data_IF_671417647113
#
_entry.id   IF_671417647113
#
_cell.length_a   1.000
_cell.length_b   1.000
_cell.length_c   1.000
_cell.angle_alpha   90.00
_cell.angle_beta   90.00
_cell.angle_gamma   90.00
#
_symmetry.space_group_name_H-M   'P 1'
#
loop_
_entity.id
_entity.type
_entity.pdbx_description
1 polymer ?
#
# COMPACT_ATOMS: atom_id res chain seq x y z
N UNK A 1 -14.21 -23.56 65.00
CA UNK A 1 -14.55 -22.57 65.96
C UNK A 1 -14.83 -21.85 65.88
N UNK A 2 -16.52 -21.26 65.59
CA UNK A 2 -16.95 -20.30 66.44
C UNK A 2 -16.46 -18.75 66.35
N UNK A 3 -17.77 -17.97 65.85
CA UNK A 3 -19.22 -18.07 66.05
C UNK A 3 -19.37 -16.27 65.08
N UNK A 4 -20.41 -16.23 64.64
CA UNK A 4 -21.86 -16.15 64.85
C UNK A 4 -22.41 -14.20 64.24
N UNK A 5 -22.93 -14.35 63.00
CA UNK A 5 -23.79 -12.93 63.14
C UNK A 5 -24.97 -12.91 64.46
N UNK A 6 -25.51 -11.46 64.40
CA UNK A 6 -26.88 -11.33 63.80
C UNK A 6 -27.38 -9.97 63.42
N UNK A 7 -27.84 -9.59 62.42
CA UNK A 7 -29.31 -9.77 62.21
C UNK A 7 -30.06 -8.80 63.22
N UNK A 8 -30.65 -7.61 62.19
CA UNK A 8 -31.86 -7.08 62.46
C UNK A 8 -32.16 -5.73 63.17
N UNK A 9 -32.61 -4.77 62.31
CA UNK A 9 -34.03 -4.70 62.09
C UNK A 9 -34.78 -3.29 61.25
N UNK A 10 -35.41 -3.18 60.78
CA UNK A 10 -36.79 -2.54 60.52
C UNK A 10 -37.30 -1.60 61.31
N UNK A 11 -38.52 -0.78 60.27
CA UNK A 11 -39.18 0.05 60.58
C UNK A 11 -39.23 1.59 59.96
N UNK A 12 -39.55 2.54 59.30
CA UNK A 12 -40.76 2.43 59.16
C UNK A 12 -41.12 3.49 58.74
N UNK A 13 -42.47 3.79 58.03
CA UNK A 13 -43.73 5.17 57.64
C UNK A 13 -43.32 6.55 57.50
N UNK A 14 -43.61 7.30 56.88
CA UNK A 14 -44.33 8.04 56.92
C UNK A 14 -44.98 8.67 55.40
N UNK A 15 -46.01 8.87 55.27
CA UNK A 15 -46.85 9.80 54.03
C UNK A 15 -46.59 11.23 54.82
N UNK A 16 -46.57 11.82 53.33
CA UNK A 16 -46.67 13.39 53.46
C UNK A 16 -47.40 13.92 51.93
N UNK A 17 -48.81 13.76 51.42
CA UNK A 17 -49.44 14.63 50.59
C UNK A 17 -49.13 16.37 50.64
N UNK A 18 -48.79 17.08 49.56
CA UNK A 18 -48.81 17.96 49.59
C UNK A 18 -49.08 18.49 48.41
N UNK A 19 -50.41 18.76 47.60
CA UNK A 19 -50.11 19.42 46.90
C UNK A 19 -50.65 20.64 46.11
N UNK A 20 -49.80 21.29 45.60
CA UNK A 20 -49.72 22.62 45.37
C UNK A 20 -50.17 22.94 43.97
N UNK A 21 -51.24 23.42 43.22
CA UNK A 21 -51.43 23.96 42.13
C UNK A 21 -51.05 25.14 42.43
N UNK A 22 -49.72 25.35 41.48
CA UNK A 22 -49.71 26.77 40.74
C UNK A 22 -49.53 27.20 39.70
N UNK A 23 -50.58 27.60 38.56
CA UNK A 23 -50.41 28.36 37.33
C UNK A 23 -49.04 29.51 36.98
N UNK A 24 -48.32 29.07 36.38
CA UNK A 24 -47.94 30.39 35.45
C UNK A 24 -46.88 29.70 34.30
N UNK A 25 -47.37 30.71 33.33
CA UNK A 25 -46.76 31.52 31.96
C UNK A 25 -45.44 30.74 31.04
N UNK A 26 -45.75 30.47 29.91
CA UNK A 26 -45.13 30.58 28.79
C UNK A 26 -43.98 31.31 28.90
N UNK A 27 -42.81 30.92 28.76
CA UNK A 27 -41.62 31.63 28.11
C UNK A 27 -41.08 30.16 27.04
N UNK A 28 -41.10 30.24 26.35
CA UNK A 28 -40.47 29.75 25.23
C UNK A 28 -38.91 29.66 24.99
N UNK A 29 -38.18 29.17 25.64
CA UNK A 29 -36.86 28.89 25.31
C UNK A 29 -36.88 28.41 24.59
N UNK A 30 -36.31 27.85 23.56
CA UNK A 30 -36.06 27.39 22.27
C UNK A 30 -35.18 26.52 22.73
N UNK A 31 -34.84 25.30 23.90
CA UNK A 31 -33.81 25.07 23.69
C UNK A 31 -33.74 24.04 22.44
N UNK A 32 -32.17 24.94 21.74
CA UNK A 32 -31.11 24.35 20.79
C UNK A 32 -31.27 23.07 20.85
N UNK A 33 -31.38 22.12 20.42
CA UNK A 33 -31.19 20.33 20.38
C UNK A 33 -29.59 20.51 20.08
N UNK A 34 -28.69 20.51 20.84
CA UNK A 34 -27.17 20.16 20.77
C UNK A 34 -27.09 18.81 20.12
N UNK A 35 -27.72 18.38 18.96
CA UNK A 35 -27.01 17.36 18.70
C UNK A 35 -27.32 17.48 17.18
N UNK A 36 -27.12 18.14 16.29
CA UNK A 36 -26.86 18.33 14.82
C UNK A 36 -25.52 17.00 14.92
N UNK A 37 -25.48 15.99 14.34
CA UNK A 37 -24.52 14.56 14.88
C UNK A 37 -23.25 15.37 14.28
N UNK A 38 -22.21 15.36 15.21
CA UNK A 38 -20.94 15.19 14.66
C UNK A 38 -20.56 13.90 13.97
N UNK A 39 -20.28 13.52 13.04
CA UNK A 39 -20.24 12.56 11.87
C UNK A 39 -18.87 11.32 13.10
N UNK A 40 -19.41 10.69 12.94
CA UNK A 40 -18.35 9.52 13.96
C UNK A 40 -17.11 9.98 13.65
N UNK A 41 -15.90 10.30 14.45
CA UNK A 41 -14.74 9.17 13.91
C UNK A 41 -14.12 8.48 14.53
N UNK A 42 -12.64 7.89 14.01
CA UNK A 42 -11.98 7.37 14.19
C UNK A 42 -10.70 7.72 14.35
N UNK A 43 -9.77 7.24 15.31
CA UNK A 43 -8.45 7.54 15.16
C UNK A 43 -7.68 6.59 14.32
N UNK A 44 -6.51 6.70 12.99
CA UNK A 44 -5.56 6.21 12.46
C UNK A 44 -4.23 6.41 13.07
N UNK A 45 -3.79 5.15 13.42
CA UNK A 45 -1.60 5.40 13.21
C UNK A 45 -1.44 5.84 12.20
N UNK A 46 -0.67 6.93 11.73
CA UNK A 46 -0.04 6.94 10.41
C UNK A 46 1.51 7.17 10.68
N UNK A 47 2.53 7.25 9.81
CA UNK A 47 3.66 7.67 10.00
C UNK A 47 3.85 9.01 10.34
N UNK A 48 2.84 9.83 10.42
CA UNK A 48 3.22 11.37 11.18
C UNK A 48 2.21 11.24 12.45
N UNK A 49 1.67 10.65 12.78
CA UNK A 49 0.87 10.35 13.82
C UNK A 49 0.37 10.28 13.48
N UNK A 50 -1.08 10.18 15.07
CA UNK A 50 -2.41 9.92 14.93
C UNK A 50 -3.15 11.20 13.86
N UNK A 51 -4.51 10.63 13.24
CA UNK A 51 -5.18 11.73 12.20
C UNK A 51 -6.80 10.96 12.53
N UNK A 52 -7.62 11.78 13.16
CA UNK A 52 -9.05 11.66 13.53
C UNK A 52 -9.49 11.69 11.90
N UNK A 53 -9.90 10.72 11.36
CA UNK A 53 -10.80 10.44 10.20
C UNK A 53 -12.43 10.19 10.48
N UNK A 54 -13.20 10.16 9.75
CA UNK A 54 -14.35 9.61 9.08
C UNK A 54 -14.65 8.59 9.69
N UNK A 55 -15.73 8.02 10.68
CA UNK A 55 -15.60 6.53 11.14
C UNK A 55 -16.32 5.60 9.72
N UNK A 56 -16.98 6.40 8.78
CA UNK A 56 -17.37 5.58 7.34
C UNK A 56 -16.99 6.86 6.29
N UNK A 57 -15.53 7.16 5.56
CA UNK A 57 -15.40 7.83 4.02
C UNK A 57 -15.83 7.85 3.39
N UNK A 58 -16.50 8.52 2.53
CA UNK A 58 -17.34 8.49 1.33
C UNK A 58 -16.50 9.14 0.44
N UNK A 59 -16.14 9.86 0.64
CA UNK A 59 -15.53 10.67 -0.84
C UNK A 59 -13.94 10.75 -0.38
N UNK A 60 -12.99 9.88 -1.24
CA UNK A 60 -11.40 9.19 -0.23
C UNK A 60 -10.60 9.50 -2.14
N UNK A 61 -9.46 10.82 -1.64
CA UNK A 61 -8.71 10.63 -2.96
C UNK A 61 -7.74 10.08 -2.36
N UNK A 62 -7.33 8.66 -3.08
CA UNK A 62 -6.21 7.92 -3.56
C UNK A 62 -5.22 8.38 -4.50
N UNK A 63 -4.04 8.53 -3.43
CA UNK A 63 -2.67 9.29 -4.39
C UNK A 63 -1.52 8.01 -3.98
N UNK A 64 -1.87 7.54 -2.64
CA UNK A 64 -0.89 6.62 -2.19
C UNK A 64 -1.11 5.44 -3.48
N UNK A 65 -0.20 4.67 -4.49
CA UNK A 65 -0.07 4.03 -5.57
C UNK A 65 0.12 2.42 -5.04
N UNK A 66 0.14 2.85 -3.82
CA UNK A 66 0.28 1.34 -2.96
C UNK A 66 -0.87 0.47 -2.60
N UNK A 67 -1.45 1.56 -2.47
CA UNK A 67 -2.72 1.47 -2.07
C UNK A 67 -3.89 1.20 -3.24
N UNK A 68 -3.63 1.60 -4.10
CA UNK A 68 -4.63 1.65 -5.69
C UNK A 68 -5.56 0.20 -5.52
N UNK A 69 -4.40 -0.80 -5.29
CA UNK A 69 -5.55 -2.48 -5.37
C UNK A 69 -6.02 -3.04 -4.56
N UNK A 70 -5.71 -2.68 -3.59
CA UNK A 70 -6.65 -2.84 -1.93
C UNK A 70 -7.92 -1.70 -2.36
N UNK A 71 -7.99 -0.44 -2.16
CA UNK A 71 -9.11 0.80 -2.39
C UNK A 71 -10.08 -0.15 -3.38
N UNK A 72 -8.98 -0.23 -4.82
CA UNK A 72 -10.41 -1.06 -5.83
C UNK A 72 -10.86 -2.36 -5.03
N UNK A 73 -10.29 -3.41 -4.65
CA UNK A 73 -10.71 -4.28 -4.19
C UNK A 73 -12.09 -4.51 -2.79
N UNK A 74 -11.72 -3.19 -1.88
CA UNK A 74 -12.90 -3.16 -1.57
C UNK A 74 -14.60 -2.37 -2.22
N UNK A 75 -13.89 -1.93 -3.68
CA UNK A 75 -15.25 -1.40 -4.14
C UNK A 75 -15.56 0.05 -4.12
N UNK A 76 -13.98 0.56 -3.79
CA UNK A 76 -14.41 2.17 -3.76
C UNK A 76 -13.84 2.74 -4.87
N UNK A 77 -14.77 3.73 -5.21
CA UNK A 77 -14.75 4.38 -6.50
C UNK A 77 -13.88 5.82 -5.98
N UNK A 78 -12.52 5.87 -5.69
CA UNK A 78 -11.95 7.71 -5.95
C UNK A 78 -12.65 8.83 -6.37
N UNK A 79 -12.21 9.84 -5.51
CA UNK A 79 -13.03 11.23 -6.45
C UNK A 79 -11.81 12.03 -7.02
N UNK A 80 -10.78 11.69 -6.74
CA UNK A 80 -9.48 11.70 -7.08
C UNK A 80 -8.12 10.72 -6.61
N UNK A 81 -7.47 11.09 -8.42
CA UNK A 81 -6.71 9.84 -8.11
C UNK A 81 -5.67 10.66 -9.25
N UNK A 82 -3.97 10.37 -8.99
CA UNK A 82 -2.99 10.68 -9.97
C UNK A 82 -2.99 9.93 -11.11
N UNK A 83 -3.92 9.99 -12.29
CA UNK A 83 -4.48 9.28 -13.46
C UNK A 83 -2.96 9.27 -14.21
N UNK A 84 -1.99 9.96 -13.79
CA UNK A 84 -0.90 9.68 -14.83
C UNK A 84 -0.06 8.38 -14.11
N UNK A 85 -0.18 7.98 -13.07
CA UNK A 85 0.40 7.10 -11.96
C UNK A 85 -0.62 5.40 -12.16
N UNK A 86 -1.71 5.53 -12.66
CA UNK A 86 -2.31 4.63 -12.62
C UNK A 86 -1.93 3.56 -13.61
N UNK A 87 -1.84 2.15 -13.27
CA UNK A 87 -1.81 1.06 -14.11
C UNK A 87 -2.14 1.46 -15.40
N UNK A 88 -1.40 0.49 -16.64
CA UNK A 88 -2.03 0.86 -18.09
C UNK A 88 -3.33 0.04 -17.93
N UNK A 89 -3.21 -0.48 -17.36
CA UNK A 89 -5.00 -2.03 -17.69
C UNK A 89 -5.22 -2.49 -16.11
N UNK A 90 -6.75 -2.46 -15.89
CA UNK A 90 -7.67 -2.58 -14.77
C UNK A 90 -7.85 -1.51 -13.71
N UNK A 91 -7.51 -0.31 -14.48
CA UNK A 91 -8.06 1.39 -13.75
C UNK A 91 -9.05 2.22 -14.96
N UNK A 92 -9.08 1.50 -16.09
CA UNK A 92 -9.95 2.13 -17.16
C UNK A 92 -10.76 3.09 -16.73
N UNK A 93 -11.71 2.42 -15.63
CA UNK A 93 -12.39 3.08 -14.84
C UNK A 93 -12.32 4.45 -14.30
N UNK A 94 -11.10 4.19 -13.61
CA UNK A 94 -10.88 5.45 -13.16
C UNK A 94 -10.28 6.63 -14.04
N UNK A 95 -9.31 5.95 -14.74
CA UNK A 95 -8.90 6.64 -15.54
C UNK A 95 -9.55 7.59 -16.30
N UNK A 96 -11.01 6.97 -16.93
CA UNK A 96 -12.07 7.74 -18.30
C UNK A 96 -13.20 8.48 -17.69
N UNK A 97 -13.29 8.36 -16.59
CA UNK A 97 -14.28 8.88 -15.28
C UNK A 97 -13.87 10.13 -15.06
N UNK A 98 -14.86 11.34 -15.90
CA UNK A 98 -14.97 12.59 -15.69
C UNK A 98 -15.24 12.77 -14.27
N UNK A 99 -16.25 11.99 -13.56
CA UNK A 99 -16.58 12.49 -12.04
C UNK A 99 -14.77 12.44 -11.01
N UNK A 100 -13.95 11.73 -11.77
CA UNK A 100 -12.73 11.17 -10.95
C UNK A 100 -11.58 12.36 -11.04
N UNK A 101 -11.35 13.15 -10.18
CA UNK A 101 -10.29 14.17 -10.79
C UNK A 101 -8.96 13.29 -10.72
N UNK A 102 -8.32 14.39 -11.83
CA UNK A 102 -6.70 14.38 -11.95
C UNK A 102 -6.17 15.14 -10.74
N UNK A 103 -5.42 14.04 -9.94
CA UNK A 103 -4.53 14.96 -9.39
C UNK A 103 -3.34 14.64 -9.26
N UNK A 104 -2.65 15.12 -10.45
CA UNK A 104 -1.21 15.21 -11.15
C UNK A 104 -0.45 14.03 -11.07
N UNK A 105 0.69 14.57 -10.72
CA UNK A 105 1.89 13.49 -10.25
C UNK A 105 2.42 13.80 -8.99
N UNK A 106 2.94 12.92 -8.09
CA UNK A 106 3.96 13.32 -7.18
C UNK A 106 4.71 14.50 -6.84
N UNK A 107 5.41 14.64 -8.43
CA UNK A 107 5.93 15.90 -8.24
C UNK A 107 5.25 17.05 -8.52
N UNK A 108 4.31 17.62 -9.38
CA UNK A 108 3.46 17.93 -9.53
C UNK A 108 2.04 17.98 -9.30
N UNK A 109 1.56 17.88 -8.02
CA UNK A 109 0.50 17.23 -7.33
C UNK A 109 -0.34 18.67 -7.71
N UNK A 110 -1.93 18.66 -7.90
CA UNK A 110 -2.73 19.29 -8.70
C UNK A 110 -3.78 19.42 -7.34
N UNK A 111 -3.41 19.88 -6.47
CA UNK A 111 -4.13 20.37 -4.99
C UNK A 111 -5.74 20.73 -4.88
N UNK A 112 -5.75 21.91 -6.20
CA UNK A 112 -6.73 22.53 -7.23
C UNK A 112 -7.90 21.67 -7.17
N UNK A 113 -7.49 20.54 -7.99
CA UNK A 113 -8.69 19.80 -8.59
C UNK A 113 -8.66 18.45 -7.43
N UNK A 114 -7.82 18.21 -6.02
CA UNK A 114 -8.21 17.28 -5.32
C UNK A 114 -8.84 18.12 -3.95
N UNK A 115 -8.80 19.63 -4.03
CA UNK A 115 -9.40 20.33 -3.35
C UNK A 115 -11.15 20.10 -3.78
N UNK A 116 -11.37 20.19 -4.98
CA UNK A 116 -12.23 20.28 -5.78
C UNK A 116 -13.19 19.36 -5.54
N UNK A 117 -12.67 17.93 -5.80
CA UNK A 117 -13.40 17.15 -5.56
C UNK A 117 -13.84 16.81 -4.12
N UNK A 118 -13.26 17.79 -3.16
CA UNK A 118 -14.12 17.54 -1.51
C UNK A 118 -14.11 16.72 -1.24
N UNK A 119 -12.84 15.57 -0.79
CA UNK A 119 -12.44 14.46 0.06
C UNK A 119 -12.95 14.75 1.30
N UNK A 120 -13.81 13.66 1.70
CA UNK A 120 -13.57 13.42 3.27
C UNK A 120 -12.20 12.74 3.91
N UNK A 121 -11.72 12.00 2.79
CA UNK A 121 -10.53 11.46 3.80
C UNK A 121 -8.98 10.97 2.34
N UNK A 122 -8.34 11.55 2.41
CA UNK A 122 -7.15 11.47 1.30
C UNK A 122 -5.53 10.16 1.99
N UNK A 123 -5.95 9.44 1.09
CA UNK A 123 -5.05 8.13 1.39
C UNK A 123 -3.80 9.18 0.86
N UNK A 124 -3.09 9.25 1.61
CA UNK A 124 -1.68 10.30 0.70
C UNK A 124 -0.25 9.03 1.20
N UNK A 125 1.38 9.80 1.79
CA UNK A 125 2.22 8.99 1.96
C UNK A 125 2.83 8.40 0.70
N UNK A 126 3.29 7.29 0.66
CA UNK A 126 5.12 7.10 0.02
C UNK A 126 4.87 8.49 -1.11
N UNK A 127 4.80 7.81 -2.23
CA UNK A 127 5.00 9.34 -3.55
C UNK A 127 4.21 10.58 -3.43
N UNK A 128 3.91 10.86 -2.16
CA UNK A 128 3.16 11.81 -1.97
C UNK A 128 3.23 12.37 -0.76
N UNK A 129 4.42 11.81 0.31
CA UNK A 129 4.63 11.78 1.54
C UNK A 129 5.37 12.96 1.57
N UNK A 130 6.05 13.76 0.99
CA UNK A 130 6.46 15.28 0.78
C UNK A 130 5.19 16.56 0.62
N UNK A 131 4.42 16.08 0.40
CA UNK A 131 2.94 16.79 0.28
C UNK A 131 2.01 16.74 1.25
N UNK A 132 2.40 15.84 2.45
CA UNK A 132 1.92 15.27 3.39
C UNK A 132 0.84 16.69 4.01
N UNK A 133 1.51 17.69 4.88
CA UNK A 133 0.83 19.10 5.17
C UNK A 133 -0.01 19.32 4.56
N UNK A 134 0.49 19.90 3.39
CA UNK A 134 -0.56 20.92 2.35
C UNK A 134 -2.06 19.91 2.20
N UNK A 135 -1.56 18.64 1.80
CA UNK A 135 -2.87 17.70 1.98
C UNK A 135 -3.53 17.65 3.30
N UNK A 136 -2.87 17.99 4.22
CA UNK A 136 -4.14 18.02 5.50
C UNK A 136 -4.76 19.45 5.53
N UNK A 137 -4.32 20.46 4.52
CA UNK A 137 -5.49 21.32 4.64
C UNK A 137 -6.08 21.41 3.57
N UNK A 138 -6.71 20.15 3.33
CA UNK A 138 -7.67 19.95 2.20
C UNK A 138 -8.66 19.69 3.51
N UNK A 139 -8.25 17.72 3.54
CA UNK A 139 -8.52 16.92 4.57
C UNK A 139 -7.86 16.05 5.47
N UNK A 140 -8.60 15.69 5.61
CA UNK A 140 -7.66 14.64 6.95
C UNK A 140 -6.89 13.29 6.02
N UNK A 141 -5.36 14.00 6.36
CA UNK A 141 -4.71 12.83 5.20
C UNK A 141 -4.12 11.64 6.13
N UNK A 142 -3.96 10.34 5.48
CA UNK A 142 -3.30 9.55 6.59
C UNK A 142 -2.80 8.93 5.60
N UNK A 143 -1.21 9.07 6.15
CA UNK A 143 0.75 7.97 6.00
C UNK A 143 0.60 7.03 6.17
N UNK A 144 -0.60 6.24 5.89
CA UNK A 144 -0.15 4.19 6.27
C UNK A 144 0.38 3.48 4.92
N UNK A 145 1.49 3.98 4.41
CA UNK A 145 2.74 3.97 3.07
C UNK A 145 3.42 2.56 3.56
N UNK A 146 3.74 1.53 2.85
CA UNK A 146 4.56 0.45 3.71
C UNK A 146 6.39 0.96 3.20
N UNK A 147 7.12 0.80 4.26
CA UNK A 147 8.70 0.84 4.56
C UNK A 147 9.41 -0.37 4.70
N UNK A 148 10.14 -0.16 3.98
CA UNK A 148 11.47 -1.13 4.11
C UNK A 148 12.38 -1.15 5.76
N UNK A 149 12.27 0.16 6.42
CA UNK A 149 12.68 0.56 7.78
C UNK A 149 11.56 -0.26 8.83
N UNK A 150 10.20 -0.80 8.46
CA UNK A 150 9.50 -1.47 9.45
C UNK A 150 10.11 -2.24 9.79
N UNK A 151 9.54 -2.75 11.25
CA UNK A 151 10.12 -4.29 12.03
C UNK A 151 8.98 -4.83 11.05
N UNK A 152 10.00 -6.35 10.56
CA UNK A 152 9.86 -7.55 9.34
C UNK A 152 10.13 -6.36 8.25
N UNK A 153 10.72 -5.64 7.79
CA UNK A 153 10.65 -5.11 6.77
C UNK A 153 9.80 -4.44 5.60
N UNK A 154 9.20 -4.69 4.64
CA UNK A 154 8.88 -3.60 3.52
C UNK A 154 6.91 -5.31 3.85
N UNK A 155 7.16 -6.24 3.77
CA UNK A 155 6.27 -7.12 2.85
C UNK A 155 5.54 -7.11 4.27
N UNK A 156 5.95 -7.08 5.54
CA UNK A 156 5.76 -7.23 6.47
C UNK A 156 4.49 -5.38 6.89
N UNK A 157 5.26 -4.40 6.65
CA UNK A 157 4.32 -3.32 6.53
C UNK A 157 3.59 -3.28 4.85
N UNK A 158 3.14 -4.28 4.38
CA UNK A 158 2.31 -3.90 3.53
C UNK A 158 1.50 -4.52 4.00
N UNK A 159 1.45 -5.82 4.97
CA UNK A 159 0.62 -6.80 5.58
C UNK A 159 -0.65 -5.27 6.64
N UNK A 160 0.84 -4.66 7.55
CA UNK A 160 -0.05 -3.51 8.08
C UNK A 160 -0.68 -2.87 7.50
N UNK A 161 -0.32 -2.48 6.39
CA UNK A 161 -0.93 -1.13 5.41
C UNK A 161 -2.73 -1.92 5.51
N UNK A 162 -2.34 -2.88 4.75
CA UNK A 162 -3.73 -3.63 4.03
C UNK A 162 -4.79 -3.88 4.91
N UNK A 163 -4.35 -3.93 5.97
CA UNK A 163 -4.96 -4.27 7.57
C UNK A 163 -5.31 -2.91 8.38
N UNK A 164 -4.79 -1.64 8.03
CA UNK A 164 -5.15 -0.67 8.37
C UNK A 164 -6.23 -0.02 7.52
N UNK A 165 -6.01 -0.09 6.53
CA UNK A 165 -7.32 0.06 5.17
C UNK A 165 -8.35 -0.27 5.32
N UNK A 166 -8.56 -2.13 5.90
CA UNK A 166 -9.90 -2.77 6.22
C UNK A 166 -10.07 -1.95 7.02
N UNK A 167 -9.55 -1.91 7.77
CA UNK A 167 -10.30 -1.36 9.10
C UNK A 167 -10.79 0.09 9.28
N UNK A 168 -9.95 1.28 8.28
CA UNK A 168 -10.42 2.41 7.82
C UNK A 168 -12.04 2.49 7.47
N UNK A 169 -12.27 1.71 6.37
CA UNK A 169 -13.34 1.03 4.78
C UNK A 169 -14.25 0.28 5.50
N UNK A 170 -13.73 -0.08 6.99
CA UNK A 170 -14.75 -1.50 7.55
C UNK A 170 -14.93 -2.78 6.59
N UNK A 171 -13.40 -3.10 5.54
CA UNK A 171 -13.93 -4.19 5.20
C UNK A 171 -12.32 -5.32 5.51
N UNK A 172 -12.14 -5.49 6.86
CA UNK A 172 -11.60 -6.10 7.47
C UNK A 172 -11.05 -7.18 7.17
N UNK A 173 -12.46 -8.22 6.63
CA UNK A 173 -12.75 -9.89 5.91
C UNK A 173 -12.01 -10.04 4.67
N UNK A 174 -11.97 -8.93 4.30
CA UNK A 174 -11.59 -8.10 2.66
C UNK A 174 -9.63 -7.83 3.26
N UNK A 175 -9.33 -7.47 3.73
CA UNK A 175 -7.92 -6.85 3.82
C UNK A 175 -7.50 -8.61 4.27
N UNK A 176 -8.38 -9.19 5.51
CA UNK A 176 -7.65 -10.38 5.78
C UNK A 176 -7.15 -11.14 5.12
N UNK A 177 -8.23 -11.47 4.07
CA UNK A 177 -8.35 -12.30 2.71
C UNK A 177 -7.10 -11.96 1.92
N UNK A 178 -6.61 -10.72 1.41
CA UNK A 178 -5.52 -9.94 0.94
C UNK A 178 -4.45 -10.30 1.21
N UNK A 179 -4.12 -10.31 3.00
CA UNK A 179 -3.19 -10.69 3.78
C UNK A 179 -2.63 -11.98 3.60
N UNK A 180 -3.59 -12.75 4.00
CA UNK A 180 -3.23 -14.44 3.92
C UNK A 180 -3.09 -15.07 2.60
N UNK A 181 -3.37 -14.50 1.61
CA UNK A 181 -2.97 -14.80 -0.19
C UNK A 181 -1.64 -13.92 -0.50
N UNK A 182 -1.42 -13.27 0.13
CA UNK A 182 0.10 -12.54 0.14
C UNK A 182 1.49 -13.64 1.18
N UNK A 183 0.85 -13.88 2.37
CA UNK A 183 1.62 -14.99 3.20
C UNK A 183 1.60 -16.04 2.60
N UNK A 184 0.36 -16.45 2.04
CA UNK A 184 0.68 -18.06 1.05
C UNK A 184 2.03 -17.86 0.19
N UNK A 185 1.56 -17.06 -0.69
CA UNK A 185 2.43 -16.88 -1.87
C UNK A 185 4.03 -16.94 -1.23
N UNK A 186 4.20 -16.08 -0.22
CA UNK A 186 5.59 -15.32 0.22
C UNK A 186 5.88 -17.13 0.93
N UNK A 187 5.25 -17.37 1.76
CA UNK A 187 5.42 -18.74 2.20
C UNK A 187 5.86 -19.95 0.41
N UNK A 188 4.82 -19.83 -0.47
CA UNK A 188 5.14 -20.59 -1.39
C UNK A 188 7.02 -20.90 -2.50
N UNK A 189 6.84 -19.29 -2.26
CA UNK A 189 8.32 -18.47 -2.38
C UNK A 189 9.58 -19.02 -1.87
N UNK A 190 9.34 -19.26 -0.43
CA UNK A 190 10.24 -19.26 0.66
C UNK A 190 10.75 -20.67 0.46
N UNK A 191 9.51 -21.97 0.62
CA UNK A 191 9.68 -22.58 0.28
C UNK A 191 10.56 -23.66 -1.47
N UNK A 192 10.43 -22.68 -2.20
CA UNK A 192 10.64 -23.06 -3.84
C UNK A 192 12.05 -22.58 -4.01
N UNK A 193 12.79 -21.25 -2.86
CA UNK A 193 13.76 -20.86 -3.03
C UNK A 193 14.81 -21.34 -2.18
N UNK A 194 16.17 -21.04 -2.14
CA UNK A 194 16.93 -21.29 -1.04
C UNK A 194 18.15 -20.20 -1.40
N UNK A 195 19.74 -20.94 -1.21
CA UNK A 195 20.84 -19.86 -0.79
C UNK A 195 21.69 -19.76 -2.47
N UNK A 196 20.22 -19.72 -3.54
CA UNK A 196 20.63 -18.84 -4.91
C UNK A 196 21.36 -17.77 -4.92
N UNK A 197 22.21 -17.60 -5.73
CA UNK A 197 22.53 -16.11 -6.00
C UNK A 197 21.88 -15.36 -7.04
N UNK A 198 20.69 -14.19 -6.81
CA UNK A 198 20.15 -13.54 -7.96
C UNK A 198 20.95 -12.16 -8.10
N UNK A 199 21.05 -11.54 -9.46
CA UNK A 199 21.03 -10.57 -10.22
C UNK A 199 19.79 -9.82 -10.26
N UNK A 200 19.63 -9.10 -9.25
CA UNK A 200 18.53 -7.76 -9.31
C UNK A 200 18.52 -6.47 -10.54
N UNK A 201 17.84 -6.85 -11.20
CA UNK A 201 17.82 -5.93 -12.49
C UNK A 201 16.68 -4.90 -12.92
N UNK A 202 16.89 -4.01 -13.66
CA UNK A 202 15.78 -2.95 -13.89
C UNK A 202 16.04 -2.85 -15.68
N UNK A 203 15.31 -2.96 -16.25
CA UNK A 203 14.96 -2.35 -17.88
C UNK A 203 14.94 -0.92 -17.70
N UNK A 204 15.99 0.36 -18.46
CA UNK A 204 15.60 1.66 -17.77
C UNK A 204 16.16 2.07 -19.10
N UNK A 205 15.91 3.16 -20.09
CA UNK A 205 16.36 3.82 -21.10
C UNK A 205 16.83 2.95 -22.22
N UNK A 206 16.20 1.63 -22.31
CA UNK A 206 16.88 0.79 -22.90
C UNK A 206 18.02 -0.13 -22.95
N UNK A 207 18.12 -0.34 -21.64
CA UNK A 207 19.62 -1.18 -21.27
C UNK A 207 18.54 -2.16 -20.00
N UNK A 208 19.70 -2.69 -19.44
CA UNK A 208 19.47 -3.44 -18.25
C UNK A 208 20.57 -2.65 -17.06
N UNK A 209 20.05 -2.31 -16.00
CA UNK A 209 21.15 -1.75 -15.05
C UNK A 209 20.84 -2.87 -14.06
N UNK A 210 21.22 -1.94 -12.86
CA UNK A 210 21.50 -2.71 -11.11
C UNK A 210 19.97 -1.83 -10.54
N UNK A 211 18.83 -3.13 -9.89
CA UNK A 211 17.84 -3.05 -9.87
C UNK A 211 17.81 -2.97 -8.09
N UNK A 212 18.53 -3.31 -7.27
CA UNK A 212 18.58 -3.71 -5.60
C UNK A 212 17.99 -2.79 -4.88
N UNK A 213 18.53 -1.43 -5.31
CA UNK A 213 17.56 -0.32 -4.34
C UNK A 213 16.01 -0.89 -3.99
N UNK A 214 15.36 -1.00 -4.93
CA UNK A 214 13.77 -1.30 -5.25
C UNK A 214 13.82 -2.83 -4.90
N UNK A 215 14.20 -4.19 -5.47
CA UNK A 215 13.83 -5.25 -5.57
C UNK A 215 14.61 -6.66 -4.49
N UNK A 216 15.43 -5.25 -3.42
CA UNK A 216 15.67 -6.06 -2.57
C UNK A 216 14.59 -6.91 -1.67
N UNK A 217 13.88 -5.72 -1.46
CA UNK A 217 12.28 -6.07 -0.72
C UNK A 217 11.52 -7.25 -1.02
N UNK A 218 11.77 -7.84 -1.97
CA UNK A 218 11.17 -8.89 -2.71
C UNK A 218 12.36 -10.43 -2.07
N UNK A 219 13.31 -10.19 -2.11
CA UNK A 219 14.06 -10.89 -1.98
C UNK A 219 14.71 -11.28 -0.35
N UNK A 220 14.60 -10.23 0.40
CA UNK A 220 14.85 -10.30 1.61
C UNK A 220 14.12 -11.31 2.62
N UNK A 221 13.01 -11.37 2.25
CA UNK A 221 12.15 -12.58 3.01
C UNK A 221 12.13 -14.25 2.69
N UNK A 222 12.93 -14.28 1.10
CA UNK A 222 13.23 -15.67 0.40
C UNK A 222 14.05 -16.12 0.60
N UNK A 223 15.53 -15.27 1.35
CA UNK A 223 16.99 -15.45 1.78
C UNK A 223 18.12 -15.91 0.55
N UNK A 224 16.96 -15.40 -0.67
CA UNK A 224 17.68 -15.03 -1.92
C UNK A 224 19.32 -14.26 -1.70
N UNK A 225 20.32 -14.76 -1.77
CA UNK A 225 21.70 -13.77 -2.12
C UNK A 225 22.02 -12.65 -3.54
N UNK A 226 21.73 -11.75 -3.53
CA UNK A 226 21.79 -10.50 -4.23
C UNK A 226 23.60 -10.63 -4.90
N UNK A 227 23.41 -11.05 -5.99
CA UNK A 227 24.59 -11.30 -6.66
C UNK A 227 25.76 -10.18 -6.54
N UNK A 228 25.45 -8.81 -6.44
CA UNK A 228 26.11 -7.95 -6.67
C UNK A 228 25.85 -6.95 -5.14
N UNK A 229 26.78 -7.19 -4.43
CA UNK A 229 27.06 -6.60 -3.37
C UNK A 229 27.14 -5.20 -2.80
N UNK A 230 26.96 -4.47 -4.15
CA UNK A 230 27.42 -3.16 -4.22
C UNK A 230 26.05 -2.36 -4.02
N UNK A 231 25.86 -1.22 -3.12
CA UNK A 231 24.97 -0.05 -2.50
C UNK A 231 24.30 0.16 -4.46
N UNK A 232 23.40 0.03 -4.76
CA UNK A 232 22.42 -0.11 -5.80
C UNK A 232 22.18 1.58 -5.80
N UNK A 233 22.82 1.98 -7.03
CA UNK A 233 22.46 3.53 -7.50
C UNK A 233 20.47 3.36 -7.30
N UNK A 234 20.00 4.81 -7.72
CA UNK A 234 18.61 4.55 -7.92
C UNK A 234 18.43 4.11 -9.02
N UNK A 235 17.31 3.49 -9.12
CA UNK A 235 16.36 3.24 -10.63
C UNK A 235 16.58 4.06 -11.71
N UNK A 236 16.82 5.27 -11.01
CA UNK A 236 16.74 6.44 -12.15
C UNK A 236 17.78 6.53 -12.51
N UNK A 237 19.04 6.32 -12.65
CA UNK A 237 20.16 6.73 -12.64
C UNK A 237 21.12 5.58 -13.34
N UNK A 238 21.66 5.52 -14.05
CA UNK A 238 22.44 4.29 -14.68
C UNK A 238 23.89 4.59 -13.76
N UNK A 239 24.12 3.03 -13.43
CA UNK A 239 24.96 2.92 -12.68
C UNK A 239 26.40 2.65 -13.05
N UNK A 240 26.37 2.69 -14.17
CA UNK A 240 27.31 2.03 -15.48
C UNK A 240 27.89 0.65 -15.52
N UNK A 241 27.26 0.32 -14.87
CA UNK A 241 27.34 -1.06 -14.75
C UNK A 241 27.72 -1.96 -16.22
N UNK A 242 28.63 -2.48 -16.56
CA UNK A 242 28.44 -3.49 -18.06
C UNK A 242 28.52 -4.80 -18.06
N UNK A 243 27.48 -4.91 -18.72
CA UNK A 243 26.60 -6.32 -18.98
C UNK A 243 27.89 -7.93 -18.67
N UNK A 244 29.39 -6.81 -19.29
CA UNK A 244 30.65 -8.08 -18.75
C UNK A 244 30.86 -8.47 -17.20
N UNK A 245 29.93 -7.18 -16.52
CA UNK A 245 30.87 -7.65 -15.34
C UNK A 245 29.43 -8.50 -14.62
N UNK A 246 28.32 -8.27 -15.06
CA UNK A 246 26.99 -9.19 -14.76
C UNK A 246 27.73 -10.80 -15.16
N UNK A 247 28.28 -10.74 -16.19
CA UNK A 247 28.43 -12.33 -16.64
C UNK A 247 29.60 -12.70 -16.07
N UNK A 248 30.41 -11.69 -15.49
CA UNK A 248 31.47 -12.40 -14.61
C UNK A 248 31.05 -12.76 -13.09
N UNK A 249 30.05 -12.14 -12.84
CA UNK A 249 29.55 -12.59 -11.20
C UNK A 249 28.81 -13.98 -11.47
N UNK A 250 28.12 -14.38 -12.48
CA UNK A 250 27.90 -15.51 -13.09
C UNK A 250 26.23 -15.89 -12.26
N UNK A 251 25.40 -14.96 -11.87
CA UNK A 251 24.58 -15.32 -11.06
C UNK A 251 23.57 -16.53 -11.17
N UNK A 252 23.00 -17.55 -10.39
CA UNK A 252 22.35 -18.55 -10.38
C UNK A 252 20.97 -17.82 -11.37
N UNK A 253 20.24 -17.21 -10.93
CA UNK A 253 18.81 -16.18 -11.37
C UNK A 253 19.46 -14.71 -11.26
N UNK A 254 18.21 -14.27 -12.57
CA UNK A 254 17.93 -13.19 -12.89
C UNK A 254 16.39 -12.52 -12.54
N UNK A 255 16.36 -11.49 -11.67
CA UNK A 255 14.92 -11.33 -11.23
C UNK A 255 14.85 -9.62 -12.35
N UNK A 256 14.07 -9.84 -12.89
CA UNK A 256 14.39 -8.36 -13.77
C UNK A 256 12.47 -7.45 -13.98
N UNK A 257 12.80 -5.98 -13.34
CA UNK A 257 12.03 -5.59 -13.72
C UNK A 257 11.73 -4.60 -14.57
N UNK A 258 10.26 -4.50 -15.58
CA UNK A 258 10.90 -3.43 -16.90
C UNK A 258 10.15 -2.12 -16.90
N UNK A 259 10.76 -1.49 -16.12
CA UNK A 259 10.39 0.31 -15.58
C UNK A 259 9.68 0.78 -17.43
N UNK A 260 10.53 0.65 -18.39
CA UNK A 260 10.24 1.40 -19.36
C UNK A 260 8.80 0.72 -19.85
N UNK A 261 8.71 -0.60 -19.57
CA UNK A 261 7.18 -1.29 -19.99
C UNK A 261 5.97 -0.80 -18.62
N UNK A 262 6.20 -0.17 -17.78
CA UNK A 262 5.48 0.50 -16.81
C UNK A 262 4.81 1.50 -16.74
N UNK A 263 6.26 2.31 -17.23
CA UNK A 263 5.89 3.83 -17.61
C UNK A 263 5.27 4.22 -19.10
N UNK A 264 4.99 3.15 -19.78
CA UNK A 264 4.89 3.52 -21.02
C UNK A 264 5.91 4.22 -22.16
N UNK A 265 7.06 4.12 -22.13
CA UNK A 265 8.17 4.69 -22.51
C UNK A 265 7.99 4.49 -24.17
N UNK A 266 8.04 5.07 -24.66
CA UNK A 266 7.49 5.17 -26.32
C UNK A 266 9.21 4.68 -27.06
N UNK A 267 8.99 3.31 -27.44
CA UNK A 267 10.46 2.84 -28.43
C UNK A 267 11.34 1.94 -27.76
N UNK A 268 10.83 2.17 -26.41
CA UNK A 268 11.90 0.93 -25.38
C UNK A 268 11.36 -0.53 -26.13
N UNK A 269 13.21 -1.00 -26.03
CA UNK A 269 12.91 -2.50 -26.40
C UNK A 269 12.44 -3.25 -24.99
N UNK A 270 11.58 -4.13 -24.85
CA UNK A 270 10.78 -4.92 -23.78
C UNK A 270 12.07 -5.66 -22.83
N UNK A 271 12.41 -5.63 -21.52
CA UNK A 271 13.06 -6.38 -20.93
C UNK A 271 13.57 -7.87 -20.69
N UNK A 272 12.80 -8.43 -21.57
CA UNK A 272 12.70 -9.65 -22.31
C UNK A 272 13.57 -10.09 -23.46
N UNK A 273 13.37 -8.67 -24.38
CA UNK A 273 14.57 -8.73 -25.47
C UNK A 273 16.13 -8.08 -25.27
N UNK A 274 15.72 -6.89 -24.30
CA UNK A 274 17.40 -7.00 -23.74
C UNK A 274 17.85 -8.08 -23.65
N UNK A 275 17.75 -8.99 -22.25
CA UNK A 275 18.39 -10.17 -22.01
C UNK A 275 18.65 -10.80 -23.35
N UNK A 276 17.61 -11.44 -23.56
CA UNK A 276 17.82 -12.69 -24.61
C UNK A 276 18.58 -11.93 -25.90
N UNK A 277 19.08 -10.75 -26.15
CA UNK A 277 19.86 -10.40 -27.32
C UNK A 277 21.21 -9.88 -26.79
N UNK A 278 21.84 -9.84 -25.32
CA UNK A 278 22.77 -9.55 -24.88
C UNK A 278 23.65 -10.40 -24.81
N UNK A 279 24.57 -10.31 -26.08
CA UNK A 279 26.19 -11.23 -26.31
C UNK A 279 26.77 -11.66 -24.94
N UNK A 280 27.22 -10.66 -24.24
CA UNK A 280 27.65 -10.91 -23.08
C UNK A 280 27.07 -12.03 -22.04
N UNK A 281 25.69 -12.46 -21.95
CA UNK A 281 25.09 -13.08 -20.61
C UNK A 281 24.77 -14.57 -21.81
N UNK A 282 25.17 -14.81 -23.16
CA UNK A 282 24.78 -15.83 -23.51
C UNK A 282 25.24 -17.64 -23.25
N UNK A 283 26.97 -17.09 -22.18
CA UNK A 283 27.24 -18.16 -21.75
C UNK A 283 26.98 -18.38 -19.91
N UNK A 284 26.16 -17.35 -19.76
CA UNK A 284 25.84 -17.13 -18.11
C UNK A 284 24.83 -18.57 -17.99
N UNK A 285 24.57 -18.39 -15.97
CA UNK A 285 24.13 -19.60 -15.96
C UNK A 285 22.50 -19.00 -16.69
N UNK A 286 22.27 -18.24 -15.66
CA UNK A 286 20.55 -17.77 -15.56
C UNK A 286 20.38 -17.53 -17.30
N UNK A 287 21.19 -17.35 -18.38
CA UNK A 287 20.73 -17.57 -19.51
C UNK A 287 20.41 -19.28 -20.10
N UNK A 288 21.70 -19.69 -19.89
CA UNK A 288 21.54 -21.26 -20.17
C UNK A 288 20.46 -22.06 -19.70
N UNK A 289 20.39 -21.85 -18.39
CA UNK A 289 18.97 -22.29 -17.74
C UNK A 289 17.87 -22.48 -17.60
N UNK A 290 17.61 -20.94 -18.55
CA UNK A 290 16.29 -20.29 -18.25
C UNK A 290 15.72 -19.38 -17.10
N UNK A 291 16.80 -18.78 -16.00
CA UNK A 291 16.82 -18.73 -14.96
C UNK A 291 16.34 -17.28 -14.97
N UNK A 292 15.23 -16.89 -15.69
CA UNK A 292 15.04 -15.03 -15.29
C UNK A 292 13.67 -14.77 -15.28
N UNK A 293 13.18 -14.47 -14.07
CA UNK A 293 11.67 -14.12 -13.52
C UNK A 293 11.89 -12.33 -14.14
N UNK A 294 10.83 -12.41 -14.98
CA UNK A 294 10.83 -11.00 -15.93
C UNK A 294 8.74 -11.19 -14.98
N UNK A 295 9.51 -9.70 -13.89
CA UNK A 295 8.47 -9.41 -13.02
C UNK A 295 7.19 -8.32 -14.02
N UNK A 296 5.81 -8.40 -13.41
CA UNK A 296 4.58 -8.14 -13.72
C UNK A 296 5.17 -6.63 -14.30
N UNK A 297 4.63 -6.16 -15.22
CA UNK A 297 5.20 -4.73 -16.03
C UNK A 297 4.51 -3.64 -15.08
N UNK A 298 3.20 -3.69 -14.65
CA UNK A 298 2.70 -2.89 -13.51
C UNK A 298 3.35 -2.77 -11.86
N UNK A 299 4.34 -3.85 -12.03
CA UNK A 299 4.76 -4.09 -10.43
C UNK A 299 5.30 -2.34 -10.14
N UNK A 300 6.14 -1.96 -10.84
CA UNK A 300 6.84 -0.60 -10.58
C UNK A 300 6.14 0.44 -10.23
N UNK A 301 4.75 0.65 -10.92
CA UNK A 301 3.59 1.44 -10.48
C UNK A 301 2.55 1.26 -9.62
N UNK A 302 2.75 -0.12 -9.07
CA UNK A 302 1.32 -0.27 -8.01
C UNK A 302 2.27 -0.92 -6.51
N UNK A 303 2.90 -2.07 -6.85
CA UNK A 303 4.31 -1.94 -5.21
C UNK A 303 3.28 -2.58 -4.11
N UNK A 304 1.99 -2.75 -4.18
CA UNK A 304 0.94 -3.12 -3.53
C UNK A 304 0.83 -4.60 -2.99
N UNK A 305 0.06 -4.57 -1.76
CA UNK A 305 -0.49 -6.20 -1.60
C UNK A 305 -0.32 -7.37 -2.46
N UNK A 306 -1.24 -7.13 -3.44
CA UNK A 306 -1.63 -7.57 -4.90
C UNK A 306 -0.09 -7.69 -5.75
N UNK A 307 0.52 -6.88 -5.94
CA UNK A 307 1.49 -7.07 -6.72
C UNK A 307 2.78 -7.52 -5.97
N UNK A 308 3.20 -8.13 -5.05
CA UNK A 308 3.86 -8.59 -4.75
C UNK A 308 3.36 -10.19 -3.79
N UNK A 309 1.76 -10.41 -3.53
CA UNK A 309 1.27 -11.80 -3.96
C UNK A 309 2.06 -12.48 -5.51
N UNK A 310 1.14 -11.11 -6.36
CA UNK A 310 1.67 -12.39 -7.71
C UNK A 310 3.11 -12.36 -8.12
N UNK A 311 4.03 -11.30 -7.67
CA UNK A 311 5.76 -11.55 -7.90
C UNK A 311 6.02 -12.54 -6.93
N UNK A 312 5.33 -12.85 -5.83
CA UNK A 312 5.78 -14.23 -4.97
C UNK A 312 5.66 -15.71 -5.66
N UNK A 313 4.30 -15.29 -6.18
CA UNK A 313 3.75 -16.63 -6.99
C UNK A 313 4.35 -17.26 -8.17
N UNK A 314 4.96 -15.92 -8.86
CA UNK A 314 5.44 -15.88 -9.85
C UNK A 314 6.94 -16.75 -9.84
N UNK A 315 7.60 -16.31 -8.97
CA UNK A 315 8.99 -16.54 -8.21
C UNK A 315 9.04 -18.31 -7.52
N UNK A 316 8.17 -18.44 -7.01
CA UNK A 316 7.38 -19.96 -6.48
C UNK A 316 7.25 -20.84 -7.64
N UNK A 317 6.85 -20.39 -9.01
CA UNK A 317 6.39 -21.26 -9.67
C UNK A 317 7.39 -21.28 -11.08
N UNK A 318 8.57 -20.03 -10.91
CA UNK A 318 9.69 -20.30 -11.62
C UNK A 318 11.30 -21.54 -11.18
N UNK A 319 10.71 -21.03 -9.77
CA UNK A 319 12.44 -21.49 -9.08
C UNK A 319 11.61 -23.48 -8.71
N UNK A 320 10.41 -23.52 -8.95
CA UNK A 320 9.76 -24.79 -8.68
C UNK A 320 9.93 -25.72 -9.59
N UNK A 321 10.21 -25.18 -11.21
CA UNK A 321 10.33 -25.34 -12.59
C UNK A 321 11.47 -25.92 -12.91
N UNK A 322 12.54 -24.94 -11.98
CA UNK A 322 13.80 -25.19 -12.41
C UNK A 322 14.29 -26.86 -12.11
#
# INVERSE_FOLDING_TARGET
MNHLLPRRTAAGFALGLVACLGLAACSGEAEADPAAGAAATRTVQTANGPVEVPAEPLRVAALDNTSFATVKAFGITPVAVPKGLLPPTGYEDWASDEAVADAGTHREPVLEAISEAEPDLIIGGYRFAEHTEELAKIAPTIDVSPSAEAEGGYVESLKAQTTQLGEVFGKQDQAAALVAALEAAEQRADEATGEESVFLAVASGGHIDNGSERLERITEPLGLRNALEAEGDSVHNDSGLAPETIAQLDPDWMIVLDRDAATGTRGASPAQQLVSEQQAWKDTTFVRENHVVHLPADFYVTEGVQAYTAVFEQIADAFSAA
#
